data_IF_809155516702
#
_entry.id   IF_809155516702
#
_cell.length_a   1.000
_cell.length_b   1.000
_cell.length_c   1.000
_cell.angle_alpha   90.00
_cell.angle_beta   90.00
_cell.angle_gamma   90.00
#
_symmetry.space_group_name_H-M   'P 1'
#
loop_
_entity.id
_entity.type
_entity.pdbx_description
1 polymer ?
#
# COMPACT_ATOMS: atom_id res chain seq x y z
N UNK A 1 10.94 10.34 12.65
CA UNK A 1 9.42 10.13 12.22
C UNK A 1 9.47 9.44 10.93
N UNK A 2 7.92 9.04 11.15
CA UNK A 2 7.71 7.48 10.30
C UNK A 2 7.92 7.85 8.67
N UNK A 3 9.28 7.10 8.25
CA UNK A 3 9.32 6.83 6.67
C UNK A 3 8.48 5.67 5.92
N UNK A 4 7.28 5.12 6.81
CA UNK A 4 7.39 3.71 6.36
C UNK A 4 5.28 3.85 5.94
N UNK A 5 4.75 3.24 4.55
CA UNK A 5 3.50 2.99 4.06
C UNK A 5 3.28 1.73 5.15
N UNK A 6 1.75 1.91 5.92
CA UNK A 6 1.29 1.81 6.72
C UNK A 6 -0.01 1.32 6.77
N UNK A 7 -0.37 0.31 7.45
CA UNK A 7 -1.82 0.07 7.14
C UNK A 7 -2.67 0.30 8.52
N UNK A 8 -3.62 1.36 8.46
CA UNK A 8 -4.62 1.71 9.00
C UNK A 8 -6.00 1.27 8.99
N UNK A 9 -7.11 1.70 9.47
CA UNK A 9 -8.52 1.11 9.80
C UNK A 9 -9.38 2.41 9.91
N UNK A 10 -10.02 2.15 9.07
CA UNK A 10 -11.67 3.49 9.30
C UNK A 10 -12.59 3.01 9.10
N UNK A 11 -13.37 3.05 10.06
CA UNK A 11 -14.72 2.41 10.09
C UNK A 11 -14.87 0.77 10.12
N UNK A 12 -13.98 0.40 10.31
CA UNK A 12 -13.93 -1.14 9.90
C UNK A 12 -13.11 -1.74 8.45
N UNK A 13 -12.86 -0.82 8.12
CA UNK A 13 -12.04 -1.16 6.11
C UNK A 13 -10.63 -0.97 6.59
N UNK A 14 -9.70 -1.55 5.61
CA UNK A 14 -8.81 -0.79 5.62
C UNK A 14 -8.24 0.09 4.42
N UNK A 15 -7.47 1.07 4.98
CA UNK A 15 -6.56 2.08 3.97
C UNK A 15 -4.78 1.86 3.98
N UNK A 16 -4.45 2.55 2.96
CA UNK A 16 -2.59 2.65 3.04
C UNK A 16 -2.68 4.03 3.74
N UNK A 17 -2.08 4.22 4.52
CA UNK A 17 -1.21 5.49 5.44
C UNK A 17 0.19 5.78 5.22
N UNK A 18 -0.01 6.90 4.28
CA UNK A 18 1.42 7.48 4.16
C UNK A 18 2.18 8.62 5.41
N UNK A 19 3.40 8.24 5.14
CA UNK A 19 3.91 9.50 5.86
C UNK A 19 3.72 10.63 5.55
N UNK A 20 4.03 11.74 6.62
CA UNK A 20 3.58 12.92 6.18
C UNK A 20 4.57 13.83 5.40
N UNK A 21 5.69 13.34 5.31
CA UNK A 21 6.43 14.16 4.78
C UNK A 21 6.27 13.31 3.12
N UNK A 22 6.27 12.11 2.75
CA UNK A 22 5.62 11.65 1.58
C UNK A 22 4.00 12.16 0.92
N UNK A 23 3.40 12.09 2.02
CA UNK A 23 2.05 13.32 1.82
C UNK A 23 1.94 14.50 1.43
N UNK A 24 2.97 15.20 1.72
CA UNK A 24 3.46 16.40 1.19
C UNK A 24 4.20 16.78 0.07
N UNK A 25 4.85 15.77 -0.41
CA UNK A 25 5.76 16.10 -1.42
C UNK A 25 4.86 15.45 -2.53
N UNK A 26 3.91 14.34 -2.51
CA UNK A 26 3.62 13.87 -3.87
C UNK A 26 1.75 14.24 -3.68
N UNK A 27 1.40 14.63 -2.46
CA UNK A 27 -0.13 14.58 -2.60
C UNK A 27 -0.31 16.07 -2.18
N UNK A 28 0.44 17.26 -2.12
CA UNK A 28 0.36 18.45 -1.47
C UNK A 28 -0.77 18.66 -0.03
N UNK A 29 -0.52 17.18 0.38
CA UNK A 29 -1.45 17.10 1.46
C UNK A 29 -0.91 16.78 2.99
N UNK A 30 -1.49 17.40 4.22
CA UNK A 30 -0.49 17.27 5.77
C UNK A 30 -0.41 15.76 5.95
N UNK A 31 -1.66 14.90 5.39
CA UNK A 31 -1.83 13.50 5.86
C UNK A 31 -2.63 12.82 4.32
N UNK A 32 -1.92 11.74 4.05
CA UNK A 32 -2.73 11.02 2.94
C UNK A 32 -2.75 9.82 2.72
N UNK A 33 -4.39 9.28 2.76
CA UNK A 33 -4.73 8.19 2.82
C UNK A 33 -5.40 7.57 1.68
N UNK A 34 -5.66 6.14 1.68
CA UNK A 34 -5.53 5.28 0.60
C UNK A 34 -6.66 4.11 1.25
N UNK A 35 -8.33 4.58 0.76
CA UNK A 35 -8.86 3.26 1.09
C UNK A 35 -8.88 2.44 0.34
N UNK A 36 -8.39 0.80 0.92
CA UNK A 36 -8.14 -0.22 -0.06
C UNK A 36 -9.51 -1.16 -0.27
N UNK A 37 -11.00 -0.69 0.28
CA UNK A 37 -12.10 -1.27 -0.24
C UNK A 37 -12.12 -2.84 0.16
N UNK A 38 -11.43 -2.93 1.30
CA UNK A 38 -11.40 -4.46 2.01
C UNK A 38 -11.87 -4.57 3.60
N UNK A 39 -12.54 -5.16 4.37
CA UNK A 39 -12.59 -5.34 5.96
C UNK A 39 -11.67 -5.32 6.13
N UNK A 40 -11.22 -5.14 7.63
CA UNK A 40 -10.22 -5.26 8.24
C UNK A 40 -9.98 -7.16 8.83
N UNK A 41 -10.39 -8.01 8.01
CA UNK A 41 -9.46 -9.68 8.48
C UNK A 41 -8.31 -9.97 8.43
N UNK A 42 -8.03 -10.65 9.02
CA UNK A 42 -6.51 -11.08 8.97
C UNK A 42 -6.04 -11.23 7.69
N UNK A 43 -6.67 -12.17 6.63
CA UNK A 43 -6.41 -12.17 5.29
C UNK A 43 -6.27 -11.30 4.66
N UNK A 44 -7.24 -10.21 4.85
CA UNK A 44 -7.23 -8.88 3.86
C UNK A 44 -6.24 -7.94 4.60
N UNK A 45 -5.88 -8.13 6.12
CA UNK A 45 -4.75 -7.11 6.59
C UNK A 45 -3.29 -7.96 5.94
N UNK A 46 -3.02 -8.96 5.98
CA UNK A 46 -1.91 -9.45 5.52
C UNK A 46 -2.01 -9.26 3.63
N UNK A 47 -3.32 -8.74 3.07
CA UNK A 47 -3.07 -8.59 1.73
C UNK A 47 -2.65 -6.77 1.88
N UNK A 48 -2.87 -6.32 2.43
CA UNK A 48 -2.76 -4.99 2.92
C UNK A 48 -1.29 -4.54 2.99
N UNK A 49 -1.07 -5.10 4.06
CA UNK A 49 0.73 -5.56 4.61
C UNK A 49 1.07 -5.76 3.21
N UNK A 50 1.28 -6.57 2.40
CA UNK A 50 1.74 -6.93 1.03
C UNK A 50 1.86 -5.37 0.38
N UNK A 51 0.77 -4.81 0.18
CA UNK A 51 0.78 -3.78 -0.81
C UNK A 51 1.48 -2.79 -0.54
N UNK A 52 1.47 -2.51 0.83
CA UNK A 52 2.38 -1.55 1.68
C UNK A 52 3.84 -1.63 1.55
N UNK A 53 4.18 -2.73 1.66
CA UNK A 53 5.73 -3.35 1.49
C UNK A 53 6.32 -2.83 -0.02
N UNK A 54 5.12 -3.29 -0.98
CA UNK A 54 5.68 -3.34 -2.42
C UNK A 54 5.39 -1.92 -2.60
N UNK A 55 4.74 -0.46 -2.28
CA UNK A 55 5.24 0.39 -2.25
C UNK A 55 6.19 1.12 -1.74
N UNK A 56 6.34 0.51 -0.05
CA UNK A 56 7.43 0.85 0.25
C UNK A 56 8.87 0.92 -0.86
N UNK A 57 8.49 -0.09 -0.94
CA UNK A 57 10.27 -0.73 -1.80
C UNK A 57 10.32 -0.31 -3.52
N UNK A 58 8.99 0.65 -3.68
CA UNK A 58 8.82 0.96 -5.03
C UNK A 58 9.83 2.33 -4.67
N UNK A 59 9.44 3.33 -3.48
CA UNK A 59 9.42 4.47 -2.93
C UNK A 59 10.72 4.56 -2.64
N UNK A 60 11.57 3.64 -2.01
CA UNK A 60 12.97 3.35 -1.76
C UNK A 60 13.92 3.40 -3.05
N UNK A 61 13.60 3.19 -3.89
CA UNK A 61 13.83 2.73 -5.01
C UNK A 61 14.56 4.27 -5.89
N UNK A 62 15.51 4.57 -6.12
CA UNK A 62 15.85 5.75 -6.65
C UNK A 62 15.07 6.31 -8.06
N UNK A 63 14.66 4.95 -9.14
CA UNK A 63 14.36 5.12 -10.13
C UNK A 63 13.01 5.65 -10.31
N UNK A 64 12.28 6.11 -9.23
CA UNK A 64 11.28 7.07 -9.52
C UNK A 64 10.31 5.91 -10.10
N UNK A 65 10.35 4.65 -9.43
CA UNK A 65 9.13 3.59 -9.62
C UNK A 65 7.47 4.01 -9.06
N UNK A 66 7.70 4.90 -8.09
CA UNK A 66 6.25 4.78 -7.23
C UNK A 66 5.63 5.44 -8.31
N UNK A 67 4.54 4.75 -8.65
CA UNK A 67 3.35 5.58 -8.95
C UNK A 67 2.02 6.07 -8.14
N UNK A 68 2.19 7.69 -7.91
CA UNK A 68 1.35 8.22 -7.19
C UNK A 68 0.12 8.65 -7.25
N UNK A 69 0.00 8.00 -8.48
CA UNK A 69 -2.11 7.53 -8.96
C UNK A 69 -2.66 6.88 -7.46
N UNK A 70 -1.28 5.69 -7.46
CA UNK A 70 -1.91 4.51 -6.99
C UNK A 70 -3.16 3.99 -7.66
N UNK A 71 -2.72 3.67 -8.88
CA UNK A 71 -4.12 3.00 -10.25
C UNK A 71 -3.57 2.08 -9.71
N UNK A 72 -3.59 0.97 -8.50
CA UNK A 72 -3.42 -0.38 -8.91
C UNK A 72 -4.66 -0.93 -9.21
N UNK A 73 -4.85 -0.80 -10.35
CA UNK A 73 -6.02 -2.46 -10.62
C UNK A 73 -5.25 -3.18 -9.56
N UNK A 74 -6.26 -3.49 -8.04
CA UNK A 74 -6.16 -4.37 -7.47
C UNK A 74 -7.20 -5.26 -7.61
N UNK A 75 -6.19 -5.90 -8.90
CA UNK A 75 -6.68 -7.32 -9.37
C UNK A 75 -6.73 -8.28 -7.97
N UNK A 76 -7.63 -9.21 -7.46
CA UNK A 76 -6.92 -10.17 -6.55
C UNK A 76 -5.70 -10.88 -6.94
N UNK A 77 -4.95 -10.82 -6.16
CA UNK A 77 -3.80 -11.74 -5.86
C UNK A 77 -4.49 -13.09 -6.60
N UNK A 78 -4.70 -13.40 -7.58
CA UNK A 78 -4.96 -15.29 -7.99
C UNK A 78 -3.82 -15.90 -8.27
N UNK A 79 -2.46 -15.09 -8.29
CA UNK A 79 -1.39 -16.12 -9.11
C UNK A 79 -0.29 -15.61 -8.58
N UNK A 80 0.17 -15.65 -7.17
CA UNK A 80 1.60 -15.60 -6.20
C UNK A 80 1.58 -16.44 -5.55
N UNK A 81 2.51 -17.66 -6.07
CA UNK A 81 2.56 -19.22 -5.24
C UNK A 81 2.00 -20.19 -6.38
N UNK A 82 2.04 -19.98 -7.27
CA UNK A 82 2.36 -21.43 -8.20
C UNK A 82 3.52 -21.19 -9.40
N UNK A 83 4.68 -21.60 -8.87
CA UNK A 83 6.01 -22.16 -9.26
C UNK A 83 7.47 -22.64 -8.65
N UNK A 84 6.31 -23.37 -7.67
CA UNK A 84 7.31 -25.00 -7.76
C UNK A 84 6.78 -25.89 -8.05
N UNK A 85 6.59 -26.34 -9.39
CA UNK A 85 6.89 -27.36 -9.84
C UNK A 85 7.54 -28.29 -9.90
N UNK A 86 7.21 -29.53 -9.67
CA UNK A 86 8.55 -30.80 -9.98
C UNK A 86 9.81 -30.89 -8.80
#
# INVERSE_FOLDING_TARGET
MARNVTISTDKGYLRLQFPSALSRAVYGKRQFYKALGRSDTKQNRQWAEAIAAKIQADIDRPDDLFDPTLNFNFKPIKNLWINSLQ
#
